data_IF_536849459007
#
_entry.id   IF_536849459007
#
_cell.length_a   1.000
_cell.length_b   1.000
_cell.length_c   1.000
_cell.angle_alpha   90.00
_cell.angle_beta   90.00
_cell.angle_gamma   90.00
#
_symmetry.space_group_name_H-M   'P 1'
#
loop_
_entity.id
_entity.type
_entity.pdbx_description
1 polymer ?
#
# COMPACT_ATOMS: atom_id res chain seq x y z
N UNK A 1 -29.82 -10.94 -14.25
CA UNK A 1 -28.41 -11.34 -14.70
C UNK A 1 -27.45 -10.57 -13.36
N UNK A 2 -27.64 -10.88 -12.10
CA UNK A 2 -26.99 -10.18 -10.66
C UNK A 2 -25.84 -11.09 -10.37
N UNK A 3 -25.38 -12.49 -10.95
CA UNK A 3 -24.46 -13.37 -10.53
C UNK A 3 -23.21 -12.73 -11.13
N UNK A 4 -22.71 -11.94 -11.80
CA UNK A 4 -21.32 -11.67 -11.93
C UNK A 4 -20.94 -10.76 -11.49
N UNK A 5 -21.69 -9.53 -10.61
CA UNK A 5 -20.78 -8.52 -9.75
C UNK A 5 -20.55 -8.68 -8.69
N UNK A 6 -20.90 -9.65 -7.63
CA UNK A 6 -20.75 -9.97 -6.38
C UNK A 6 -19.86 -10.75 -7.26
N UNK A 7 -19.48 -11.61 -7.76
CA UNK A 7 -18.48 -13.03 -7.54
C UNK A 7 -16.91 -12.13 -8.30
N UNK A 8 -17.65 -11.14 -8.66
CA UNK A 8 -15.99 -10.17 -9.20
C UNK A 8 -15.63 -9.46 -8.21
N UNK A 9 -16.54 -8.87 -7.65
CA UNK A 9 -16.04 -8.00 -5.85
C UNK A 9 -15.23 -9.15 -5.19
N UNK A 10 -16.04 -10.40 -4.91
CA UNK A 10 -15.18 -11.39 -3.72
C UNK A 10 -13.60 -11.42 -4.63
N UNK A 11 -13.85 -12.43 -5.62
CA UNK A 11 -12.90 -12.46 -6.44
C UNK A 11 -11.79 -11.26 -6.23
N UNK A 12 -12.03 -10.20 -6.83
CA UNK A 12 -10.78 -8.93 -6.71
C UNK A 12 -10.15 -8.68 -5.15
N UNK A 13 -11.45 -8.99 -4.04
CA UNK A 13 -10.99 -8.85 -2.72
C UNK A 13 -10.06 -10.29 -2.19
N UNK A 14 -10.52 -11.27 -2.75
CA UNK A 14 -9.16 -12.30 -2.32
C UNK A 14 -8.19 -12.64 -3.15
N UNK A 15 -7.75 -11.73 -4.32
CA UNK A 15 -6.59 -11.24 -5.09
C UNK A 15 -5.97 -9.85 -4.08
N UNK A 16 -6.91 -9.27 -3.58
CA UNK A 16 -6.36 -7.90 -2.70
C UNK A 16 -6.07 -8.43 -1.67
N UNK A 17 -6.51 -9.42 -0.97
CA UNK A 17 -6.24 -9.99 0.45
C UNK A 17 -4.77 -10.86 0.17
N UNK A 18 -4.79 -11.60 -1.26
CA UNK A 18 -3.38 -12.20 -1.65
C UNK A 18 -2.06 -11.28 -1.46
N UNK A 19 -2.51 -10.57 -2.38
CA UNK A 19 -1.15 -9.09 -2.36
C UNK A 19 -0.60 -8.73 -1.39
N UNK A 20 -1.86 -8.31 -0.58
CA UNK A 20 -1.28 -7.92 1.49
C UNK A 20 -0.82 -8.82 1.56
N UNK A 21 -1.09 -10.04 1.21
CA UNK A 21 0.03 -11.47 2.65
C UNK A 21 0.96 -11.47 1.46
N UNK A 22 1.42 -11.58 0.48
CA UNK A 22 3.00 -11.52 -0.43
C UNK A 22 3.27 -10.09 0.46
N UNK A 23 2.91 -9.22 0.04
CA UNK A 23 3.38 -7.68 0.82
C UNK A 23 4.01 -8.22 2.32
N UNK A 24 3.06 -8.55 3.32
CA UNK A 24 3.58 -8.91 4.87
C UNK A 24 4.18 -9.98 5.17
N UNK A 25 4.14 -11.29 4.28
CA UNK A 25 4.59 -12.54 3.76
C UNK A 25 6.37 -12.50 3.90
N UNK A 26 6.11 -11.04 2.40
CA UNK A 26 7.85 -11.07 2.13
C UNK A 26 8.36 -10.03 3.65
N UNK A 27 7.86 -9.37 4.29
CA UNK A 27 7.92 -8.86 5.58
C UNK A 27 7.96 -9.77 6.80
N UNK A 28 7.74 -10.66 6.70
CA UNK A 28 7.00 -11.63 7.72
C UNK A 28 6.06 -11.63 8.51
N UNK A 29 4.21 -12.01 7.90
CA UNK A 29 3.32 -11.71 8.44
C UNK A 29 3.36 -12.68 10.00
N UNK A 30 3.99 -13.50 10.14
CA UNK A 30 4.27 -14.02 11.58
C UNK A 30 5.39 -13.48 12.67
N UNK A 31 6.15 -12.93 12.22
CA UNK A 31 7.08 -12.36 12.58
C UNK A 31 7.08 -11.06 13.35
N UNK A 32 6.51 -11.16 15.09
CA UNK A 32 6.76 -10.49 15.76
C UNK A 32 8.30 -9.84 16.39
N UNK A 33 9.42 -9.91 15.09
CA UNK A 33 10.42 -10.25 15.41
C UNK A 33 10.85 -8.74 15.79
N UNK A 34 12.28 -8.76 16.31
CA UNK A 34 13.04 -7.85 16.85
C UNK A 34 14.03 -6.93 15.75
N UNK A 35 13.64 -5.73 15.26
CA UNK A 35 14.09 -4.69 14.60
C UNK A 35 15.65 -5.50 14.03
N UNK A 36 16.29 -6.05 14.75
CA UNK A 36 17.54 -6.73 14.63
C UNK A 36 17.83 -7.82 14.26
N UNK A 37 16.84 -8.64 13.94
CA UNK A 37 16.17 -10.20 13.73
C UNK A 37 16.12 -9.36 11.78
N UNK A 38 15.69 -8.72 11.71
CA UNK A 38 14.88 -7.95 10.27
C UNK A 38 16.09 -7.45 10.00
N UNK A 39 17.10 -7.07 10.90
CA UNK A 39 18.01 -6.26 10.06
C UNK A 39 19.23 -7.62 9.64
N UNK A 40 19.32 -8.45 10.64
CA UNK A 40 20.06 -9.60 10.16
C UNK A 40 19.82 -10.34 8.72
N UNK A 41 18.31 -10.45 8.44
CA UNK A 41 17.43 -11.05 7.45
C UNK A 41 17.97 -10.08 6.26
N UNK A 42 17.92 -8.95 6.26
CA UNK A 42 18.40 -8.01 5.15
C UNK A 42 19.75 -7.65 5.18
N UNK A 43 20.41 -8.04 5.94
CA UNK A 43 21.83 -7.15 6.04
C UNK A 43 22.52 -8.21 4.70
N UNK A 44 22.14 -8.78 3.41
CA UNK A 44 22.54 -9.52 2.30
C UNK A 44 21.39 -8.61 1.65
N UNK A 45 22.10 -6.96 0.88
CA UNK A 45 21.75 -6.64 -0.28
C UNK A 45 20.87 -7.74 -1.42
N UNK A 46 20.97 -8.65 -1.60
CA UNK A 46 19.88 -9.27 -2.78
C UNK A 46 18.90 -9.66 -2.43
N UNK A 47 18.87 -9.75 -0.07
CA UNK A 47 16.95 -10.12 -0.24
C UNK A 47 16.69 -8.82 -0.19
N UNK A 48 17.49 -7.73 0.16
CA UNK A 48 16.65 -6.43 -0.11
C UNK A 48 16.14 -6.21 -1.21
N UNK A 49 16.57 -6.51 -2.19
CA UNK A 49 16.56 -5.96 -3.53
C UNK A 49 15.14 -6.71 -4.01
N UNK A 50 14.75 -8.23 -3.69
CA UNK A 50 14.35 -9.02 -4.11
C UNK A 50 12.79 -8.54 -3.03
N UNK A 51 12.69 -8.73 -1.80
CA UNK A 51 11.60 -7.90 -1.45
C UNK A 51 10.86 -6.34 -1.77
N UNK A 52 12.03 -5.58 -1.97
CA UNK A 52 11.60 -4.47 -2.61
C UNK A 52 10.71 -4.49 -4.11
N UNK A 53 11.18 -5.66 -4.63
CA UNK A 53 10.53 -5.68 -6.17
C UNK A 53 9.05 -6.25 -6.02
N UNK A 54 9.28 -7.24 -5.02
CA UNK A 54 7.99 -8.03 -4.92
C UNK A 54 7.41 -7.07 -4.46
N UNK A 55 7.22 -6.25 -3.34
CA UNK A 55 6.46 -5.34 -2.81
C UNK A 55 5.87 -4.30 -3.61
N UNK A 56 6.75 -3.77 -4.51
CA UNK A 56 6.57 -2.69 -5.45
C UNK A 56 5.36 -3.66 -6.54
N UNK A 57 5.60 -4.94 -7.15
CA UNK A 57 4.87 -5.52 -7.99
C UNK A 57 3.40 -5.82 -7.42
N UNK A 58 3.50 -6.05 -6.21
CA UNK A 58 2.22 -6.22 -4.95
C UNK A 58 1.55 -4.79 -5.68
N UNK A 59 1.96 -3.82 -5.35
CA UNK A 59 1.36 -2.72 -5.34
C UNK A 59 1.12 -1.98 -6.62
N UNK A 60 1.56 -2.45 -7.41
CA UNK A 60 1.32 -1.89 -9.11
C UNK A 60 0.02 -3.41 -9.42
N UNK A 61 -0.02 -4.51 -9.01
CA UNK A 61 -1.13 -5.23 -8.99
C UNK A 61 -2.22 -4.80 -8.56
N UNK A 62 -2.30 -3.92 -7.51
CA UNK A 62 -3.90 -3.61 -6.65
C UNK A 62 -3.96 -2.28 -7.32
N UNK A 63 -3.38 -1.62 -8.05
CA UNK A 63 -3.59 -0.34 -9.10
C UNK A 63 -4.80 -1.21 -9.99
N UNK A 64 -3.92 -2.13 -10.62
CA UNK A 64 -4.35 -3.02 -12.10
C UNK A 64 -5.63 -3.82 -11.60
N UNK A 65 -6.16 -4.67 -10.50
CA UNK A 65 -7.32 -4.82 -9.70
C UNK A 65 -8.17 -3.47 -9.60
N UNK A 66 -8.14 -2.69 -8.67
CA UNK A 66 -8.92 -1.81 -8.58
C UNK A 66 -9.54 -0.72 -9.90
N UNK A 67 -8.24 -0.41 -10.49
CA UNK A 67 -8.58 0.72 -11.47
C UNK A 67 -9.97 0.01 -12.63
N UNK A 68 -9.80 -0.78 -13.18
CA UNK A 68 -11.18 -1.59 -13.82
C UNK A 68 -12.54 -1.84 -12.77
N UNK A 69 -12.47 -1.43 -11.71
CA UNK A 69 -13.70 -1.67 -11.15
C UNK A 69 -14.37 -0.26 -10.93
N UNK A 70 -16.43 -0.49 -11.46
CA UNK A 70 -16.54 1.19 -11.33
C UNK A 70 -16.43 1.80 -10.19
N UNK A 71 -16.62 2.83 -9.81
CA UNK A 71 -17.35 3.02 -8.68
C UNK A 71 -16.07 3.40 -7.56
N UNK A 72 -14.69 3.09 -7.84
CA UNK A 72 -13.40 3.48 -7.11
C UNK A 72 -12.51 4.17 -7.07
N UNK A 73 -13.06 5.22 -7.91
CA UNK A 73 -12.04 6.23 -9.05
C UNK A 73 -11.32 7.20 -7.63
N UNK A 74 -12.23 7.49 -6.29
CA UNK A 74 -11.43 8.41 -5.82
C UNK A 74 -10.75 7.30 -4.58
N UNK A 75 -11.05 5.97 -4.29
CA UNK A 75 -10.39 5.09 -3.83
C UNK A 75 -8.85 4.73 -4.39
N UNK A 76 -9.15 4.36 -5.65
CA UNK A 76 -7.80 4.79 -6.72
C UNK A 76 -7.01 6.10 -6.19
N UNK A 77 -7.42 7.13 -6.36
CA UNK A 77 -6.53 8.08 -5.85
C UNK A 77 -5.75 8.48 -4.62
N UNK A 78 -6.75 8.05 -3.76
CA UNK A 78 -6.06 7.92 -2.59
C UNK A 78 -4.50 6.60 -2.75
N UNK A 79 -5.05 5.52 -2.97
CA UNK A 79 -4.12 4.69 -3.06
C UNK A 79 -2.92 4.97 -3.67
N UNK A 80 -2.92 5.86 -4.58
CA UNK A 80 -1.92 6.43 -5.42
C UNK A 80 -1.03 7.04 -4.31
N UNK A 81 -1.33 7.93 -3.88
CA UNK A 81 -0.75 8.77 -2.53
C UNK A 81 -0.17 7.86 -1.71
N UNK A 82 -1.14 6.56 -0.97
CA UNK A 82 -0.51 5.69 -0.25
C UNK A 82 0.70 4.82 -0.72
N UNK A 83 0.65 4.65 -2.16
CA UNK A 83 1.50 4.03 -2.87
C UNK A 83 3.11 4.47 -2.88
N UNK A 84 2.85 6.46 -3.41
CA UNK A 84 3.70 7.03 -3.40
C UNK A 84 4.89 6.79 -2.03
N UNK A 85 4.26 7.33 -0.94
CA UNK A 85 4.67 6.99 0.61
C UNK A 85 5.56 5.87 0.61
N UNK A 86 4.97 4.69 0.45
CA UNK A 86 5.79 3.38 0.84
C UNK A 86 7.01 3.26 -0.58
N UNK A 87 6.11 3.49 -1.74
CA UNK A 87 7.72 3.23 -2.51
C UNK A 87 8.76 4.47 -1.98
N UNK A 88 8.66 5.54 -1.57
CA UNK A 88 9.98 6.21 -1.06
C UNK A 88 10.79 5.65 -0.12
N UNK A 89 9.69 5.26 0.77
CA UNK A 89 10.09 4.20 2.13
C UNK A 89 11.08 3.25 1.96
N UNK A 90 10.55 2.16 1.02
CA UNK A 90 10.95 1.35 0.25
C UNK A 90 12.82 1.24 -0.61
N UNK A 91 12.73 2.85 -0.85
CA UNK A 91 13.96 3.07 -1.46
C UNK A 91 14.95 2.52 -0.58
N UNK A 92 15.00 2.55 0.82
CA UNK A 92 15.96 3.07 1.48
C UNK A 92 15.54 1.70 2.72
N UNK A 93 16.62 0.83 3.35
CA UNK A 93 16.34 -0.07 4.01
C UNK A 93 15.91 0.14 5.37
N UNK A 94 16.90 1.43 6.12
CA UNK A 94 16.57 1.62 7.26
C UNK A 94 15.36 2.73 7.49
N UNK A 95 15.06 3.32 6.75
CA UNK A 95 13.93 4.04 6.60
C UNK A 95 12.42 2.82 6.34
N UNK A 96 12.70 1.78 5.63
CA UNK A 96 11.56 0.98 5.65
C UNK A 96 11.55 0.34 6.85
N UNK A 97 12.70 -0.26 7.39
CA UNK A 97 12.33 -0.84 8.66
C UNK A 97 12.19 -0.14 9.88
N UNK A 98 12.34 1.58 10.26
CA UNK A 98 12.05 2.46 11.23
C UNK A 98 10.56 2.96 10.46
N UNK A 99 10.20 2.54 9.67
CA UNK A 99 8.54 3.04 9.60
C UNK A 99 7.50 2.24 8.88
N UNK A 100 7.91 0.43 9.15
CA UNK A 100 7.41 -0.44 9.01
C UNK A 100 5.97 -0.45 9.36
N UNK A 101 5.18 0.23 10.97
CA UNK A 101 4.30 0.11 11.44
C UNK A 101 3.21 1.25 10.54
N UNK A 102 4.31 2.55 10.25
CA UNK A 102 3.41 3.50 9.38
C UNK A 102 2.80 3.29 8.60
N UNK A 103 3.32 2.13 7.62
CA UNK A 103 3.39 1.24 6.32
C UNK A 103 2.35 0.83 6.55
N UNK A 104 1.75 -0.55 7.38
CA UNK A 104 1.36 -1.03 7.85
C UNK A 104 -0.08 -0.71 8.08
N UNK A 105 -0.28 0.08 9.22
CA UNK A 105 -1.22 1.05 9.05
C UNK A 105 -2.52 1.95 7.98
N UNK A 106 -1.26 2.23 7.18
CA UNK A 106 -2.25 3.23 5.85
C UNK A 106 -2.31 2.13 5.36
N UNK A 107 -1.95 0.68 5.01
CA UNK A 107 -2.70 -0.24 4.10
C UNK A 107 -3.90 -0.35 4.74
N UNK A 108 -3.93 -1.11 5.88
CA UNK A 108 -5.11 -1.67 6.66
C UNK A 108 -5.93 -0.93 6.45
N UNK A 109 -5.74 0.78 6.66
CA UNK A 109 -6.84 1.29 6.91
C UNK A 109 -7.62 1.26 5.27
N UNK A 110 -6.80 1.84 4.61
CA UNK A 110 -7.19 1.62 3.10
C UNK A 110 -8.18 0.05 2.97
N UNK A 111 -7.33 -0.61 3.14
CA UNK A 111 -8.44 -2.33 2.64
C UNK A 111 -9.49 -2.28 3.22
N UNK A 112 -9.34 -2.18 4.92
CA UNK A 112 -10.70 -1.61 4.56
C UNK A 112 -12.21 -1.21 4.63
N UNK A 113 -11.44 0.12 4.20
CA UNK A 113 -12.00 1.01 3.28
C UNK A 113 -12.72 0.36 2.28
N UNK A 114 -11.45 -0.24 1.17
CA UNK A 114 -11.77 -0.88 -0.20
C UNK A 114 -13.07 -2.14 0.55
N UNK A 115 -12.93 -2.96 1.75
CA UNK A 115 -13.90 -4.27 1.46
C UNK A 115 -14.95 -3.69 2.06
N UNK A 116 -15.55 -2.56 2.88
CA UNK A 116 -16.39 -1.97 3.33
C UNK A 116 -17.41 -1.53 1.59
N UNK A 117 -16.50 -1.01 0.94
CA UNK A 117 -17.25 -0.31 -0.53
C UNK A 117 -17.52 -1.54 -1.41
N UNK A 118 -16.87 -2.16 -1.49
CA UNK A 118 -17.01 -3.90 -2.54
C UNK A 118 -18.20 -4.38 -2.19
N UNK A 119 -17.93 -4.40 -0.94
CA UNK A 119 -19.45 -5.63 -0.21
C UNK A 119 -20.37 -4.38 0.04
N UNK A 120 -20.73 -3.13 -0.26
CA UNK A 120 -21.84 -2.55 0.19
C UNK A 120 -22.18 -2.50 1.80
N UNK A 121 -21.29 -2.11 2.51
CA UNK A 121 -21.00 -2.85 3.97
C UNK A 121 -21.73 -1.03 3.94
N UNK A 122 -22.90 -0.59 5.09
CA UNK A 122 -23.31 0.06 5.56
C UNK A 122 -22.38 1.07 6.50
N UNK A 123 -22.93 1.99 6.45
CA UNK A 123 -21.38 3.08 7.42
C UNK A 123 -20.43 3.17 6.26
N UNK A 124 -20.50 2.87 4.96
CA UNK A 124 -18.85 3.34 4.28
C UNK A 124 -18.67 4.94 4.08
N UNK A 125 -19.80 5.47 3.81
CA UNK A 125 -19.63 7.11 3.46
C UNK A 125 -18.69 7.54 5.10
N UNK A 126 -19.68 7.34 5.85
CA UNK A 126 -19.28 8.07 7.52
C UNK A 126 -17.43 7.65 7.21
N UNK A 127 -16.95 5.97 6.98
CA UNK A 127 -15.47 5.38 7.24
C UNK A 127 -14.74 6.32 5.47
N UNK A 128 -15.20 6.17 4.88
CA UNK A 128 -14.97 7.19 4.24
C UNK A 128 -14.07 8.49 4.12
N UNK A 129 -14.90 9.66 5.04
CA UNK A 129 -14.33 10.25 5.19
C UNK A 129 -13.52 10.63 6.02
N UNK A 130 -13.95 9.71 7.11
CA UNK A 130 -12.75 9.06 8.45
C UNK A 130 -11.60 8.85 7.95
N UNK A 131 -11.22 7.86 6.69
CA UNK A 131 -10.08 7.67 5.78
C UNK A 131 -9.35 8.87 5.32
N UNK A 132 -10.01 9.93 4.44
CA UNK A 132 -9.65 10.73 3.97
C UNK A 132 -8.95 11.79 5.13
N UNK A 133 -9.71 11.97 6.50
CA UNK A 133 -9.24 12.59 7.42
C UNK A 133 -7.74 12.38 8.19
N UNK A 134 -7.50 10.73 8.24
CA UNK A 134 -6.72 9.90 8.52
C UNK A 134 -5.53 10.08 7.99
N UNK A 135 -5.92 9.86 6.05
CA UNK A 135 -4.69 10.02 5.31
C UNK A 135 -4.10 11.45 5.13
N UNK A 136 -5.05 12.41 4.87
CA UNK A 136 -4.62 13.78 5.19
C UNK A 136 -3.57 13.82 6.29
N UNK A 137 -3.52 13.52 7.37
CA UNK A 137 -2.63 13.37 8.51
C UNK A 137 -1.78 12.88 8.23
N UNK A 138 -1.89 11.57 7.32
CA UNK A 138 -0.67 10.62 7.46
C UNK A 138 0.60 11.14 6.59
N UNK A 139 -0.30 11.91 5.43
CA UNK A 139 0.81 12.56 3.99
C UNK A 139 1.36 13.93 4.94
N UNK A 140 0.96 14.21 5.98
CA UNK A 140 1.46 15.70 6.90
C UNK A 140 2.92 14.98 7.18
N UNK A 141 2.08 14.30 8.38
CA UNK A 141 3.58 13.45 8.95
C UNK A 141 4.36 13.05 8.17
N UNK A 142 4.36 12.01 7.02
CA UNK A 142 5.54 12.00 6.44
C UNK A 142 5.86 12.71 5.78
N UNK A 143 5.22 13.96 5.04
CA UNK A 143 6.33 15.23 4.58
C UNK A 143 6.45 16.14 5.58
N UNK A 144 6.77 15.61 6.77
CA UNK A 144 7.30 16.67 7.96
C UNK A 144 8.49 15.69 8.64
N UNK A 145 7.70 14.44 9.19
CA UNK A 145 9.20 13.95 10.08
C UNK A 145 9.60 12.38 9.15
N UNK A 146 9.50 12.16 7.75
CA UNK A 146 9.58 10.81 7.36
C UNK A 146 10.62 11.54 5.93
N UNK A 147 10.04 12.56 5.65
CA UNK A 147 10.37 12.49 4.01
C UNK A 147 11.16 13.49 4.25
N UNK A 148 12.91 13.24 3.69
CA UNK A 148 14.08 14.03 2.99
C UNK A 148 14.07 14.60 1.89
N UNK A 149 14.23 15.63 1.84
CA UNK A 149 14.06 16.07 0.13
C UNK A 149 15.19 15.77 -0.74
N UNK A 150 15.58 14.77 -1.55
CA UNK A 150 16.91 14.82 -2.41
C UNK A 150 16.71 14.50 -3.76
N UNK A 151 17.29 14.42 -4.56
CA UNK A 151 17.52 15.09 -6.29
C UNK A 151 16.52 13.38 -6.59
N UNK A 152 17.04 12.04 -6.00
CA UNK A 152 16.54 11.27 -6.06
C UNK A 152 15.12 10.69 -6.09
N UNK A 153 14.68 11.82 -5.14
CA UNK A 153 13.21 11.70 -5.37
C UNK A 153 12.20 11.89 -6.59
N UNK A 154 12.74 13.13 -7.50
CA UNK A 154 12.38 13.57 -8.51
C UNK A 154 12.53 12.48 -9.70
N UNK A 155 13.61 11.83 -9.40
CA UNK A 155 13.39 10.33 -10.64
C UNK A 155 12.40 8.77 -9.99
N UNK A 156 12.05 9.11 -9.00
CA UNK A 156 10.76 8.52 -8.47
C UNK A 156 9.21 8.85 -8.54
N UNK A 157 9.48 9.82 -8.14
CA UNK A 157 7.82 10.95 -9.02
C UNK A 157 7.95 10.49 -11.04
N UNK A 158 8.90 10.57 -11.47
CA UNK A 158 8.81 10.32 -13.13
C UNK A 158 8.68 8.62 -13.00
N UNK A 159 8.91 7.42 -12.05
CA UNK A 159 8.83 6.50 -12.55
C UNK A 159 7.40 6.20 -12.17
N UNK A 160 6.87 6.75 -10.51
CA UNK A 160 5.57 6.03 -10.29
C UNK A 160 4.31 7.26 -11.14
N UNK A 161 4.80 7.82 -12.08
CA UNK A 161 3.86 8.76 -12.62
C UNK A 161 3.98 8.28 -14.48
N UNK A 162 4.87 7.68 -15.00
CA UNK A 162 5.18 7.29 -16.05
C UNK A 162 4.45 5.62 -15.79
N UNK A 163 3.77 5.33 -14.92
CA UNK A 163 3.03 3.81 -14.81
C UNK A 163 1.56 4.51 -15.02
N UNK A 164 0.81 5.59 -14.83
CA UNK A 164 0.07 6.76 -15.40
C UNK A 164 -0.77 6.78 -16.43
N UNK A 165 0.17 6.65 -17.29
CA UNK A 165 -0.30 6.99 -18.80
C UNK A 165 0.06 5.66 -19.38
#
# INVERSE_FOLDING_TARGET
MYVNVENNNLNALKCIYEKIHEFFDGIHADKNDSIEELIELYSNDDNFLNEKKIISESLNEIVSILKPLDGLQYELYHFMSIRRIICYILNDINLFLNNLSFVYELLVNFFNLIHMKLLNKKGYSDNYDKFCKYLDSQEDFFYTEIFEYDDKYEDLIVEVTNILW
#
